data_IF_421923902413
#
_entry.id   IF_421923902413
#
_cell.length_a   1.000
_cell.length_b   1.000
_cell.length_c   1.000
_cell.angle_alpha   90.00
_cell.angle_beta   90.00
_cell.angle_gamma   90.00
#
_symmetry.space_group_name_H-M   'P 1'
#
loop_
_entity.id
_entity.type
_entity.pdbx_description
1 polymer ?
#
# COMPACT_ATOMS: atom_id res chain seq x y z
N UNK A 1 -26.03 14.13 20.03
CA UNK A 1 -27.24 14.18 19.37
C UNK A 1 -27.13 13.04 18.86
N UNK A 2 -26.74 12.77 17.59
CA UNK A 2 -25.94 11.43 16.50
C UNK A 2 -25.87 10.25 17.09
N UNK A 3 -25.26 10.02 18.56
CA UNK A 3 -24.98 9.12 19.15
C UNK A 3 -26.44 8.40 20.15
N UNK A 4 -27.47 9.09 19.97
CA UNK A 4 -28.76 8.46 20.42
C UNK A 4 -29.07 7.58 19.47
N UNK A 5 -28.68 7.35 18.00
CA UNK A 5 -29.10 6.11 17.16
C UNK A 5 -27.97 5.13 17.13
N UNK A 6 -28.25 4.25 17.38
CA UNK A 6 -27.56 2.52 17.70
C UNK A 6 -27.33 2.04 16.57
N UNK A 7 -28.42 2.30 15.83
CA UNK A 7 -28.76 0.96 14.60
C UNK A 7 -28.12 1.29 13.40
N UNK A 8 -27.40 0.02 13.13
CA UNK A 8 -26.05 -0.07 12.27
C UNK A 8 -26.37 1.16 11.14
N UNK A 9 -27.02 0.66 10.32
CA UNK A 9 -27.94 0.94 8.97
C UNK A 9 -28.14 2.41 9.16
N UNK A 10 -29.07 2.60 10.02
CA UNK A 10 -29.57 4.02 10.06
C UNK A 10 -28.81 4.98 10.27
N UNK A 11 -28.09 4.54 11.64
CA UNK A 11 -26.84 5.27 12.19
C UNK A 11 -25.99 6.01 11.14
N UNK A 12 -25.79 4.86 9.98
CA UNK A 12 -24.58 5.09 8.84
C UNK A 12 -24.99 6.12 8.13
N UNK A 13 -26.19 5.99 7.40
CA UNK A 13 -27.10 6.95 6.94
C UNK A 13 -27.30 7.94 7.32
N UNK A 14 -27.77 8.26 8.28
CA UNK A 14 -28.00 9.38 8.83
C UNK A 14 -26.42 10.05 9.48
N UNK A 15 -25.31 9.71 9.82
CA UNK A 15 -24.07 10.09 10.02
C UNK A 15 -23.18 10.55 8.74
N UNK A 16 -23.43 9.46 7.21
CA UNK A 16 -23.30 10.16 6.22
C UNK A 16 -23.91 11.92 5.53
N UNK A 17 -25.07 11.35 5.77
CA UNK A 17 -25.97 12.51 5.70
C UNK A 17 -25.75 14.03 6.44
N UNK A 18 -25.26 13.58 7.48
CA UNK A 18 -24.64 14.81 8.09
C UNK A 18 -23.71 15.20 7.98
N UNK A 19 -22.64 14.13 7.52
CA UNK A 19 -21.25 14.54 7.03
C UNK A 19 -21.63 15.38 5.14
N UNK A 20 -22.18 14.97 4.74
CA UNK A 20 -22.26 16.01 3.46
C UNK A 20 -23.09 17.49 3.36
N UNK A 21 -23.90 17.73 4.70
CA UNK A 21 -24.90 18.89 4.47
C UNK A 21 -23.45 19.52 5.43
N UNK A 22 -22.67 19.01 5.93
CA UNK A 22 -21.76 19.84 6.79
C UNK A 22 -20.69 20.78 5.92
N UNK A 23 -20.03 19.57 4.93
CA UNK A 23 -19.05 19.64 4.18
C UNK A 23 -18.17 21.30 3.86
N UNK A 24 -19.42 22.05 3.27
CA UNK A 24 -19.48 23.49 2.74
C UNK A 24 -19.07 24.33 4.07
N UNK A 25 -19.62 23.95 5.50
CA UNK A 25 -20.13 24.64 6.49
C UNK A 25 -18.95 24.03 7.70
N UNK A 26 -17.86 23.41 7.51
CA UNK A 26 -16.61 23.15 8.35
C UNK A 26 -15.58 24.65 8.47
N UNK A 27 -15.17 24.98 9.39
CA UNK A 27 -14.26 25.82 9.65
C UNK A 27 -12.96 25.26 8.51
N UNK A 28 -12.47 26.47 8.10
CA UNK A 28 -11.49 26.00 7.22
C UNK A 28 -10.36 27.65 7.16
N UNK A 29 -9.24 27.12 6.23
CA UNK A 29 -8.51 28.45 5.94
C UNK A 29 -9.08 29.35 4.91
N UNK A 30 -9.68 30.31 5.22
CA UNK A 30 -9.91 31.58 4.38
C UNK A 30 -11.85 31.30 4.22
N UNK A 31 -12.15 30.33 4.91
CA UNK A 31 -14.00 29.70 4.98
C UNK A 31 -14.47 31.06 5.91
N UNK A 32 -15.81 31.54 5.42
CA UNK A 32 -16.78 32.65 6.40
C UNK A 32 -17.48 31.59 7.60
N UNK A 33 -16.61 30.88 8.20
CA UNK A 33 -17.15 29.85 9.06
C UNK A 33 -15.86 29.97 10.01
N UNK A 34 -14.60 29.65 9.67
CA UNK A 34 -13.33 30.66 10.10
C UNK A 34 -13.36 31.75 11.24
N UNK A 35 -13.33 31.42 12.51
CA UNK A 35 -13.50 32.50 13.66
C UNK A 35 -12.59 31.94 14.77
N UNK A 36 -12.40 33.10 15.90
CA UNK A 36 -11.75 33.09 16.86
C UNK A 36 -11.63 31.83 17.77
N UNK A 37 -13.20 31.19 18.05
CA UNK A 37 -13.41 29.73 18.71
C UNK A 37 -13.72 28.68 17.63
N UNK A 38 -13.80 29.22 16.41
CA UNK A 38 -14.35 28.11 15.62
C UNK A 38 -13.40 27.90 14.63
N UNK A 39 -12.50 26.69 15.09
CA UNK A 39 -10.88 26.45 13.72
C UNK A 39 -11.02 25.29 12.99
N UNK A 40 -10.27 25.03 12.15
CA UNK A 40 -9.44 24.34 11.09
C UNK A 40 -9.35 22.78 12.34
N UNK A 41 -9.10 23.19 13.39
CA UNK A 41 -9.06 21.74 14.74
C UNK A 41 -10.79 21.30 14.94
N UNK A 42 -11.70 22.48 15.21
CA UNK A 42 -12.95 22.01 15.43
C UNK A 42 -13.39 20.88 14.47
N UNK A 43 -13.08 21.49 12.90
CA UNK A 43 -14.03 20.94 11.97
C UNK A 43 -13.41 19.12 12.01
N UNK A 44 -11.89 18.82 12.14
CA UNK A 44 -10.88 17.99 11.96
C UNK A 44 -11.28 16.99 13.25
N UNK A 45 -11.28 17.45 14.45
CA UNK A 45 -12.24 16.95 15.54
C UNK A 45 -13.96 16.18 15.30
N UNK A 46 -14.23 16.95 14.76
CA UNK A 46 -15.96 16.67 13.98
C UNK A 46 -16.31 15.22 13.48
N UNK A 47 -15.14 15.39 12.15
CA UNK A 47 -14.90 14.85 11.03
C UNK A 47 -14.25 13.19 11.50
N UNK A 48 -13.33 13.68 12.67
CA UNK A 48 -12.42 12.43 13.07
C UNK A 48 -13.86 11.32 14.51
N UNK A 49 -14.22 11.80 14.95
CA UNK A 49 -15.86 11.74 15.63
C UNK A 49 -16.58 11.05 14.76
N UNK A 50 -17.30 11.80 13.87
CA UNK A 50 -17.92 11.16 13.32
C UNK A 50 -17.33 9.55 12.65
N UNK A 51 -16.70 9.84 11.81
CA UNK A 51 -15.33 8.44 11.61
C UNK A 51 -15.49 7.42 12.09
N UNK A 52 -15.15 7.87 13.60
CA UNK A 52 -14.77 6.83 14.73
C UNK A 52 -16.45 6.10 14.85
N UNK A 53 -17.34 6.84 15.44
CA UNK A 53 -18.84 6.41 15.19
C UNK A 53 -19.36 5.56 14.10
N UNK A 54 -19.17 5.91 12.63
CA UNK A 54 -19.41 5.13 11.95
C UNK A 54 -18.92 4.13 11.58
N UNK A 55 -17.33 3.99 11.88
CA UNK A 55 -16.80 2.93 11.84
C UNK A 55 -16.91 1.77 12.66
N UNK A 56 -17.59 2.47 14.28
CA UNK A 56 -17.95 1.21 15.15
C UNK A 56 -19.41 0.92 14.83
N UNK A 57 -20.26 1.41 14.04
CA UNK A 57 -21.48 1.06 13.05
C UNK A 57 -21.09 -0.24 12.49
N UNK A 58 -20.20 0.37 11.65
CA UNK A 58 -20.42 -0.87 10.25
C UNK A 58 -19.91 -1.97 11.00
N UNK A 59 -18.92 -1.95 11.41
CA UNK A 59 -18.22 -3.22 12.09
C UNK A 59 -19.62 -3.68 12.97
N UNK A 60 -19.80 -3.29 13.94
CA UNK A 60 -21.62 -3.83 14.54
C UNK A 60 -21.76 -4.52 13.44
N UNK A 61 -22.64 -3.94 12.28
CA UNK A 61 -23.56 -4.75 11.04
C UNK A 61 -22.72 -5.97 10.90
N UNK A 62 -21.36 -6.68 11.60
CA UNK A 62 -20.71 -8.13 10.99
C UNK A 62 -21.14 -8.92 12.19
N UNK A 63 -21.83 -8.68 13.50
CA UNK A 63 -22.55 -9.12 14.78
C UNK A 63 -23.49 -9.44 14.75
N UNK A 64 -24.65 -8.70 14.12
CA UNK A 64 -25.84 -8.58 13.70
C UNK A 64 -26.72 -9.67 12.67
N UNK A 65 -27.92 -10.22 14.04
CA UNK A 65 -28.91 -11.46 13.31
C UNK A 65 -27.77 -12.47 13.18
N UNK A 66 -28.51 -13.55 12.39
CA UNK A 66 -27.76 -14.90 12.78
C UNK A 66 -26.59 -15.14 11.99
N UNK A 67 -26.09 -16.52 12.41
CA UNK A 67 -24.50 -16.34 11.95
C UNK A 67 -24.76 -17.02 10.26
N UNK A 68 -25.65 -17.88 9.51
CA UNK A 68 -26.21 -18.01 8.32
C UNK A 68 -26.45 -17.17 7.42
N UNK A 69 -26.66 -15.80 7.85
CA UNK A 69 -26.46 -14.88 7.33
C UNK A 69 -25.07 -13.94 7.11
N UNK A 70 -23.73 -14.56 7.76
CA UNK A 70 -22.97 -14.03 7.69
C UNK A 70 -21.90 -13.28 5.93
N UNK A 71 -22.61 -14.26 4.69
CA UNK A 71 -21.85 -14.00 3.51
C UNK A 71 -22.71 -12.32 3.10
N UNK A 72 -24.13 -12.42 3.53
CA UNK A 72 -25.37 -11.72 3.01
C UNK A 72 -24.74 -10.33 3.98
N UNK A 73 -24.40 -10.63 5.26
CA UNK A 73 -23.88 -9.07 5.63
C UNK A 73 -22.93 -8.73 5.37
N UNK A 74 -21.72 -9.74 4.87
CA UNK A 74 -20.14 -8.94 4.16
C UNK A 74 -20.37 -8.26 3.21
N UNK A 75 -21.22 -9.03 2.00
CA UNK A 75 -21.79 -8.11 0.98
C UNK A 75 -22.51 -7.30 1.42
N UNK A 76 -23.82 -6.58 1.95
CA UNK A 76 -24.08 -5.53 2.40
C UNK A 76 -22.86 -4.65 2.98
N UNK A 77 -22.45 -4.69 4.18
CA UNK A 77 -21.40 -4.22 4.60
C UNK A 77 -20.11 -3.50 3.47
N UNK A 78 -19.89 -4.60 2.89
CA UNK A 78 -19.09 -4.00 1.55
C UNK A 78 -19.69 -3.12 0.43
N UNK A 79 -21.01 -3.15 0.11
CA UNK A 79 -21.63 -2.01 -0.33
C UNK A 79 -21.83 -0.82 0.66
N UNK A 80 -21.80 -0.94 1.76
CA UNK A 80 -21.71 0.57 2.36
C UNK A 80 -20.14 1.37 2.83
N UNK A 81 -19.27 0.45 2.42
CA UNK A 81 -17.84 1.35 2.72
C UNK A 81 -17.87 2.14 2.51
N UNK A 82 -18.46 2.95 1.54
CA UNK A 82 -18.48 4.23 1.25
C UNK A 82 -19.12 5.54 2.10
N UNK A 83 -19.71 4.65 2.56
CA UNK A 83 -20.40 5.92 3.39
C UNK A 83 -19.87 6.17 4.61
N UNK A 84 -18.79 5.29 4.89
CA UNK A 84 -17.66 5.82 6.13
C UNK A 84 -16.40 6.81 5.31
N UNK A 85 -15.64 5.98 4.08
CA UNK A 85 -14.97 6.16 3.15
C UNK A 85 -14.56 8.12 3.04
N UNK A 86 -16.22 8.43 3.25
CA UNK A 86 -16.73 9.79 3.15
C UNK A 86 -15.58 10.46 3.79
N UNK A 87 -15.45 10.56 5.31
CA UNK A 87 -14.97 10.73 6.25
C UNK A 87 -13.74 11.32 5.79
N UNK A 88 -13.08 10.51 5.55
CA UNK A 88 -11.81 10.44 5.35
C UNK A 88 -11.79 11.38 3.67
N UNK A 89 -12.56 11.42 3.00
CA UNK A 89 -12.63 12.30 1.87
C UNK A 89 -13.01 13.49 1.90
N UNK A 90 -13.53 14.08 3.03
CA UNK A 90 -14.02 15.03 4.26
C UNK A 90 -12.62 15.61 4.41
N UNK A 91 -11.80 15.11 4.94
CA UNK A 91 -10.29 15.05 5.86
C UNK A 91 -9.52 15.99 4.58
N UNK A 92 -9.58 14.84 3.74
CA UNK A 92 -8.19 15.11 2.82
C UNK A 92 -9.33 16.80 1.54
N UNK A 93 -10.24 16.92 1.85
CA UNK A 93 -10.62 18.20 1.62
C UNK A 93 -10.49 19.76 2.52
N UNK A 94 -10.10 19.31 3.25
CA UNK A 94 -9.56 20.58 4.37
C UNK A 94 -8.11 21.24 4.00
N UNK A 95 -8.48 22.38 3.80
CA UNK A 95 -7.25 23.37 3.27
C UNK A 95 -6.05 23.28 4.67
N UNK A 96 -6.99 23.25 5.69
CA UNK A 96 -6.00 23.91 6.49
C UNK A 96 -5.46 22.03 7.57
N UNK A 97 -5.08 21.16 6.93
CA UNK A 97 -4.56 19.82 7.15
C UNK A 97 -3.44 19.72 6.68
N UNK A 98 -2.69 20.96 7.29
CA UNK A 98 -1.02 20.68 6.96
C UNK A 98 -0.16 19.78 7.39
N UNK A 99 1.22 19.08 7.14
CA UNK A 99 1.67 17.91 7.32
C UNK A 99 2.02 17.42 8.80
N UNK A 100 2.16 18.50 9.61
CA UNK A 100 2.54 18.31 10.78
C UNK A 100 0.99 17.93 11.67
N UNK A 101 -0.18 18.76 11.29
CA UNK A 101 -1.41 18.54 11.33
C UNK A 101 -1.62 16.97 10.92
N UNK A 102 -1.63 16.53 10.34
CA UNK A 102 -1.71 15.36 9.41
C UNK A 102 -0.89 14.30 10.25
N UNK A 103 0.34 14.36 10.79
CA UNK A 103 1.27 13.44 10.84
C UNK A 103 1.04 13.27 12.56
N UNK A 104 0.76 14.72 12.87
CA UNK A 104 0.45 14.60 15.08
C UNK A 104 -0.97 13.84 15.20
N UNK A 105 -1.56 14.35 14.55
CA UNK A 105 -3.49 14.06 14.71
C UNK A 105 -4.31 13.46 14.18
N UNK A 106 -3.94 13.26 12.45
CA UNK A 106 -5.20 13.21 11.78
C UNK A 106 -4.58 11.35 11.15
N UNK A 107 -4.06 11.04 10.91
CA UNK A 107 -3.06 9.81 10.49
C UNK A 107 -3.04 8.91 11.56
N UNK A 108 -2.60 9.03 12.75
CA UNK A 108 -2.56 8.20 14.22
C UNK A 108 -3.95 7.98 14.50
N UNK A 109 -4.85 8.93 14.72
CA UNK A 109 -6.17 8.82 15.21
C UNK A 109 -7.14 7.78 14.12
N UNK A 110 -7.34 8.45 12.86
CA UNK A 110 -7.41 7.24 11.90
C UNK A 110 -6.70 5.76 11.91
N UNK A 111 -5.41 5.47 12.03
CA UNK A 111 -4.90 3.78 12.27
C UNK A 111 -5.00 3.50 13.53
N UNK A 112 -5.75 4.29 14.45
CA UNK A 112 -6.04 3.74 15.54
C UNK A 112 -6.93 3.15 15.30
N UNK A 113 -8.09 3.63 14.89
CA UNK A 113 -9.77 3.03 14.20
C UNK A 113 -9.59 1.83 13.68
N UNK A 114 -8.33 2.30 12.71
CA UNK A 114 -8.76 0.75 11.10
C UNK A 114 -7.68 -0.37 12.03
N UNK A 115 -6.77 -0.01 13.02
CA UNK A 115 -6.23 -1.30 13.77
C UNK A 115 -7.41 -1.74 14.62
N UNK A 116 -7.57 -1.04 15.56
CA UNK A 116 -8.99 -1.64 16.80
C UNK A 116 -10.00 -1.87 16.17
N UNK A 117 -10.53 -1.81 15.38
CA UNK A 117 -11.35 -2.34 14.68
C UNK A 117 -11.54 -4.02 14.88
N UNK A 118 -10.47 -4.29 14.38
CA UNK A 118 -9.85 -5.91 14.35
C UNK A 118 -10.82 -6.58 12.98
N UNK A 119 -11.73 -5.87 12.20
CA UNK A 119 -12.30 -6.80 11.26
C UNK A 119 -11.99 -6.39 9.91
N UNK A 120 -11.67 -7.21 8.93
CA UNK A 120 -10.65 -7.74 8.02
C UNK A 120 -11.38 -6.95 6.86
N UNK A 121 -12.71 -6.74 5.99
CA UNK A 121 -13.03 -5.81 5.43
C UNK A 121 -12.98 -4.14 5.75
N UNK A 122 -13.00 -3.84 6.63
CA UNK A 122 -12.83 -2.60 7.16
C UNK A 122 -11.28 -2.25 7.05
N UNK A 123 -10.49 -2.74 7.66
CA UNK A 123 -9.20 -2.55 7.59
C UNK A 123 -8.67 -2.44 6.01
N UNK A 124 -9.17 -3.54 5.35
CA UNK A 124 -8.66 -3.42 4.05
C UNK A 124 -9.17 -1.91 3.46
N UNK A 125 -10.04 -2.06 2.99
CA UNK A 125 -10.85 -0.86 2.79
C UNK A 125 -10.20 0.70 3.12
N UNK A 126 -10.15 1.02 4.89
CA UNK A 126 -9.73 2.23 5.43
C UNK A 126 -8.64 2.33 4.47
N UNK A 127 -7.59 1.34 4.74
CA UNK A 127 -6.26 1.84 4.69
C UNK A 127 -5.88 1.58 3.22
N UNK A 128 -6.66 1.39 2.45
CA UNK A 128 -7.01 2.01 0.72
C UNK A 128 -7.33 3.55 0.67
N UNK A 129 -8.12 4.12 1.55
CA UNK A 129 -8.97 4.76 1.23
C UNK A 129 -7.96 5.88 2.07
N UNK A 130 -7.00 5.53 3.44
CA UNK A 130 -6.12 6.44 3.24
C UNK A 130 -4.74 6.86 2.44
N UNK A 131 -4.58 5.56 1.51
CA UNK A 131 -3.66 5.71 0.48
C UNK A 131 -4.31 6.53 -0.58
N UNK A 132 -5.48 6.47 -1.07
CA UNK A 132 -6.24 7.21 -1.99
C UNK A 132 -6.37 8.44 -2.05
N UNK A 133 -6.96 8.84 -0.79
CA UNK A 133 -7.39 10.09 -0.20
C UNK A 133 -6.25 11.30 0.02
N UNK A 134 -5.18 10.75 0.90
CA UNK A 134 -4.36 11.83 1.04
C UNK A 134 -3.17 12.22 0.20
N UNK A 135 -2.59 13.27 0.05
CA UNK A 135 -1.11 13.30 -0.92
C UNK A 135 -0.09 12.35 -0.97
N UNK A 136 1.13 12.27 -1.93
CA UNK A 136 1.88 11.34 -1.58
C UNK A 136 3.29 12.17 -0.61
N UNK A 137 3.32 12.97 -0.63
CA UNK A 137 3.99 13.75 0.49
C UNK A 137 3.54 13.43 1.30
N UNK A 138 2.42 13.63 1.72
CA UNK A 138 2.01 13.34 3.43
C UNK A 138 2.48 11.75 3.90
N UNK A 139 2.03 10.84 2.66
CA UNK A 139 2.36 9.16 2.48
C UNK A 139 4.12 8.94 2.75
N UNK A 140 4.84 9.90 2.31
CA UNK A 140 6.40 9.96 2.23
C UNK A 140 6.63 10.32 4.00
N UNK A 141 6.44 11.42 4.60
CA UNK A 141 6.59 11.88 5.42
C UNK A 141 6.22 11.01 6.91
N UNK A 142 5.11 10.14 6.46
CA UNK A 142 4.75 9.43 7.33
C UNK A 142 4.70 8.23 7.11
N UNK A 143 5.71 7.53 6.31
CA UNK A 143 5.61 6.20 5.95
C UNK A 143 5.71 5.21 7.39
N UNK A 144 6.44 5.72 8.22
CA UNK A 144 6.52 4.75 9.01
C UNK A 144 5.84 4.52 9.80
N UNK A 145 4.54 5.23 10.05
CA UNK A 145 3.25 5.74 11.05
C UNK A 145 2.34 4.51 10.27
N UNK A 146 2.66 5.26 8.80
CA UNK A 146 1.35 4.15 7.78
C UNK A 146 1.64 2.84 7.89
N UNK A 147 3.33 2.50 7.54
CA UNK A 147 3.77 0.66 7.89
C UNK A 147 3.29 0.49 9.25
N UNK A 148 3.88 0.74 10.06
CA UNK A 148 3.84 0.57 11.78
C UNK A 148 2.43 -0.26 11.85
N UNK A 149 0.86 0.28 11.39
CA UNK A 149 0.09 -0.37 11.28
C UNK A 149 -0.27 -1.83 10.92
N UNK A 150 0.60 -1.91 9.64
CA UNK A 150 0.09 -3.58 8.68
C UNK A 150 0.46 -4.75 9.30
N UNK A 151 1.55 -4.83 10.01
CA UNK A 151 1.57 -6.11 11.15
C UNK A 151 0.60 -6.19 11.80
N UNK A 152 -0.66 -5.58 12.45
CA UNK A 152 -1.60 -5.51 13.31
C UNK A 152 -2.96 -5.60 12.52
N UNK A 153 -2.88 -5.88 11.47
CA UNK A 153 -4.23 -6.19 10.51
C UNK A 153 -4.89 -7.78 10.45
N UNK A 154 -5.99 -8.66 10.26
CA UNK A 154 -6.04 -9.42 10.66
C UNK A 154 -5.37 -10.16 9.56
N UNK A 155 -5.20 -11.08 9.93
CA UNK A 155 -4.69 -12.25 8.72
C UNK A 155 -5.13 -12.51 7.24
N UNK A 156 -6.30 -12.44 6.95
CA UNK A 156 -7.50 -12.51 5.95
C UNK A 156 -7.69 -11.00 5.11
N UNK A 157 -7.23 -9.92 5.83
CA UNK A 157 -6.82 -8.94 4.91
C UNK A 157 -5.58 -8.97 3.73
N UNK A 158 -6.38 -8.41 2.46
CA UNK A 158 -5.54 -9.14 1.54
C UNK A 158 -3.96 -7.27 1.53
N UNK A 159 -2.98 -7.56 2.76
CA UNK A 159 -2.53 -6.50 2.44
C UNK A 159 -1.42 -6.40 1.86
N UNK A 160 -1.25 -7.46 0.93
CA UNK A 160 -0.46 -7.12 -0.17
C UNK A 160 -0.88 -6.50 -1.15
N UNK A 161 -2.07 -6.38 -1.61
CA UNK A 161 -2.50 -5.39 -2.84
C UNK A 161 -2.63 -4.02 -2.32
N UNK A 162 -3.06 -3.77 -0.75
CA UNK A 162 -2.54 -2.28 -0.11
C UNK A 162 -1.34 -1.88 -0.02
N UNK A 163 -0.32 -2.89 -0.09
CA UNK A 163 1.34 -2.41 -0.15
C UNK A 163 1.64 -2.30 -0.95
N UNK A 164 1.59 -2.77 -1.91
CA UNK A 164 1.35 -2.94 -3.48
C UNK A 164 1.23 -1.69 -4.42
N UNK A 165 -0.36 -0.61 -3.66
CA UNK A 165 -0.91 0.27 -4.17
C UNK A 165 0.26 1.48 -3.66
N UNK A 166 0.70 1.42 -2.55
CA UNK A 166 1.19 2.37 -1.64
C UNK A 166 2.51 2.53 -2.36
N UNK A 167 2.93 1.19 -2.80
CA UNK A 167 4.66 1.42 -3.62
C UNK A 167 4.68 1.81 -5.11
N UNK A 168 3.50 1.40 -5.49
CA UNK A 168 3.18 1.88 -7.00
C UNK A 168 2.77 3.44 -7.40
N UNK A 169 2.00 3.93 -5.87
CA UNK A 169 1.71 5.19 -5.59
C UNK A 169 2.57 6.47 -5.59
N UNK A 170 3.38 5.69 -4.58
CA UNK A 170 5.07 6.45 -4.30
C UNK A 170 6.41 6.55 -5.92
N UNK A 171 6.15 5.44 -6.63
CA UNK A 171 6.98 5.11 -7.49
C UNK A 171 6.55 6.26 -8.17
N UNK A 172 4.95 6.18 -8.85
CA UNK A 172 5.23 7.29 -9.64
C UNK A 172 5.14 8.44 -9.47
N UNK A 173 4.93 8.96 -7.75
CA UNK A 173 5.58 10.20 -7.13
C UNK A 173 7.12 10.66 -7.86
N UNK A 174 7.75 9.86 -7.63
CA UNK A 174 9.05 9.90 -7.55
C UNK A 174 9.37 10.39 -9.20
N UNK A 175 8.37 9.58 -10.07
CA UNK A 175 8.35 9.62 -11.75
C UNK A 175 8.08 11.15 -12.06
N UNK A 176 7.24 11.26 -11.38
CA UNK A 176 6.75 12.86 -11.68
C UNK A 176 7.65 14.28 -11.63
N UNK A 177 8.28 13.74 -10.29
CA UNK A 177 9.07 14.82 -9.91
C UNK A 177 10.49 14.47 -9.39
N UNK A 178 11.75 14.40 -10.55
CA UNK A 178 13.00 14.03 -9.70
C UNK A 178 13.49 14.82 -8.62
N UNK A 179 12.92 16.08 -8.36
CA UNK A 179 13.37 16.96 -7.21
C UNK A 179 12.87 16.05 -5.59
N UNK A 180 11.78 15.46 -5.45
CA UNK A 180 11.23 14.67 -4.56
C UNK A 180 12.17 13.45 -4.20
N UNK A 181 13.16 12.81 -5.19
CA UNK A 181 14.22 11.65 -4.78
C UNK A 181 14.85 11.52 -3.74
N UNK A 182 15.28 12.93 -3.08
CA UNK A 182 16.44 13.08 -1.95
C UNK A 182 15.69 12.73 -0.95
N UNK A 183 14.01 12.84 -0.67
CA UNK A 183 13.58 12.80 0.26
C UNK A 183 13.00 11.60 0.11
N UNK A 184 13.06 10.69 -0.25
CA UNK A 184 12.84 9.60 -0.13
C UNK A 184 14.18 8.42 0.12
N UNK A 185 15.25 8.82 0.09
CA UNK A 185 16.41 8.87 1.20
C UNK A 185 16.77 9.16 2.03
N UNK A 186 16.31 10.86 2.51
CA UNK A 186 15.92 11.35 3.79
C UNK A 186 15.17 10.58 5.18
N UNK A 187 14.04 10.51 4.60
CA UNK A 187 13.07 9.26 5.29
C UNK A 187 13.10 7.62 5.11
N UNK A 188 14.46 7.00 4.45
CA UNK A 188 14.87 5.81 3.73
C UNK A 188 13.74 5.07 4.08
N UNK A 189 12.89 4.97 2.55
CA UNK A 189 11.76 4.80 1.96
C UNK A 189 11.83 3.24 2.02
N UNK A 190 13.04 3.28 1.72
CA UNK A 190 13.73 1.44 1.00
C UNK A 190 13.36 0.77 2.08
N UNK A 191 14.56 1.03 3.04
CA UNK A 191 14.77 0.32 4.49
C UNK A 191 13.31 0.52 4.97
N UNK A 192 12.51 1.05 4.94
CA UNK A 192 11.02 1.32 6.13
C UNK A 192 10.18 0.54 5.11
N UNK A 193 10.12 0.37 4.18
CA UNK A 193 9.23 -1.08 2.89
C UNK A 193 9.69 -2.20 3.12
N UNK A 194 10.93 -2.13 3.35
CA UNK A 194 11.75 -3.46 3.18
C UNK A 194 11.52 -3.93 4.46
N UNK A 195 11.48 -3.47 5.57
CA UNK A 195 11.00 -3.70 7.16
C UNK A 195 9.96 -4.23 7.18
N UNK A 196 8.69 -3.24 6.75
CA UNK A 196 7.29 -3.74 6.66
C UNK A 196 7.30 -4.94 6.73
N UNK A 197 7.87 -5.27 4.87
CA UNK A 197 7.14 -6.19 4.04
C UNK A 197 7.68 -7.53 5.06
N UNK A 198 9.30 -7.65 5.74
CA UNK A 198 9.07 -8.74 6.92
C UNK A 198 8.32 -9.13 7.67
N UNK A 199 8.55 -7.78 8.39
CA UNK A 199 7.30 -7.57 9.74
C UNK A 199 6.09 -8.47 9.57
N UNK A 200 5.23 -7.74 8.22
CA UNK A 200 3.77 -8.49 7.56
C UNK A 200 3.76 -10.09 7.17
N UNK A 201 4.51 -9.89 6.64
CA UNK A 201 5.18 -12.05 6.36
C UNK A 201 5.39 -12.41 7.63
N UNK A 202 5.88 -12.32 8.91
CA UNK A 202 5.95 -12.37 10.01
C UNK A 202 4.80 -12.73 10.44
N UNK A 203 4.18 -11.15 10.56
CA UNK A 203 2.91 -11.45 11.36
C UNK A 203 1.69 -12.29 10.63
N UNK A 204 1.52 -12.25 9.57
CA UNK A 204 0.74 -13.85 8.25
C UNK A 204 1.25 -14.63 8.02
N UNK A 205 1.72 -15.70 9.12
CA UNK A 205 2.24 -17.26 8.69
C UNK A 205 1.37 -18.46 7.65
N UNK A 206 0.20 -17.63 7.74
CA UNK A 206 -0.66 -18.58 5.99
C UNK A 206 -0.72 -17.57 4.88
N UNK A 207 0.15 -16.73 4.95
CA UNK A 207 0.33 -16.26 3.37
C UNK A 207 0.63 -17.09 2.21
N UNK A 208 0.35 -17.65 1.44
CA UNK A 208 0.62 -18.16 0.21
C UNK A 208 2.14 -17.48 -0.49
N UNK A 209 3.07 -18.34 -0.84
CA UNK A 209 4.22 -17.85 -1.53
C UNK A 209 4.12 -16.68 -2.33
N UNK A 210 2.75 -16.81 -2.88
CA UNK A 210 2.77 -16.19 -4.50
C UNK A 210 2.48 -14.65 -3.46
N UNK A 211 2.05 -14.61 -2.77
CA UNK A 211 1.56 -13.29 -1.89
C UNK A 211 3.17 -12.60 -1.62
N UNK A 212 3.74 -13.15 -0.75
CA UNK A 212 5.29 -12.97 -0.24
C UNK A 212 5.74 -12.47 -1.86
N UNK A 213 6.33 -13.17 -2.79
CA UNK A 213 6.39 -12.49 -3.88
C UNK A 213 6.07 -11.26 -4.88
N UNK A 214 4.69 -11.64 -4.89
CA UNK A 214 4.21 -10.08 -5.19
C UNK A 214 4.53 -9.01 -4.46
N UNK A 215 4.72 -9.03 -3.05
CA UNK A 215 5.28 -7.90 -2.44
C UNK A 215 6.87 -7.35 -2.40
N UNK A 216 7.45 -8.86 -2.44
CA UNK A 216 9.11 -8.36 -2.76
C UNK A 216 9.17 -7.63 -4.59
N UNK A 217 7.98 -8.21 -5.55
CA UNK A 217 8.31 -7.97 -6.69
C UNK A 217 7.74 -6.58 -6.92
N UNK A 218 6.61 -5.65 -6.21
CA UNK A 218 6.21 -4.25 -5.93
C UNK A 218 7.25 -3.61 -5.63
N UNK A 219 8.21 -4.37 -3.78
CA UNK A 219 9.24 -3.98 -3.92
C UNK A 219 10.16 -3.51 -4.13
N UNK A 220 10.86 -4.52 -5.63
CA UNK A 220 12.15 -4.57 -6.50
C UNK A 220 11.30 -2.95 -7.59
N UNK A 221 10.14 -3.39 -8.14
CA UNK A 221 9.61 -2.03 -8.75
C UNK A 221 9.75 -1.03 -8.60
N UNK A 222 9.49 -0.48 -7.10
CA UNK A 222 9.72 0.95 -6.20
C UNK A 222 11.37 1.12 -6.73
N UNK A 223 12.20 -0.03 -6.11
CA UNK A 223 13.14 0.27 -6.09
C UNK A 223 13.92 0.89 -7.33
N UNK A 224 13.64 0.16 -8.60
CA UNK A 224 14.39 0.12 -9.64
C UNK A 224 13.93 1.77 -10.28
N UNK A 225 12.80 2.17 -9.69
CA UNK A 225 11.88 3.44 -10.21
C UNK A 225 12.72 4.46 -9.46
N UNK A 226 13.00 4.32 -8.14
CA UNK A 226 13.00 5.41 -7.18
C UNK A 226 14.66 5.35 -6.99
N UNK A 227 15.51 4.30 -6.55
CA UNK A 227 16.82 4.23 -6.97
C UNK A 227 17.49 3.36 -7.61
N UNK A 228 17.60 3.56 -8.91
CA UNK A 228 17.96 3.15 -10.19
C UNK A 228 19.50 2.98 -10.15
N UNK A 229 20.31 2.94 -8.85
CA UNK A 229 22.03 3.05 -9.03
C UNK A 229 22.18 2.26 -7.77
N UNK A 230 21.17 1.70 -7.11
CA UNK A 230 21.14 1.08 -5.61
C UNK A 230 21.26 -0.69 -5.88
N UNK A 231 22.20 -0.96 -6.37
CA UNK A 231 22.30 -2.35 -6.50
C UNK A 231 22.27 -3.24 -5.57
N UNK A 232 22.73 -3.03 -4.57
CA UNK A 232 22.72 -3.28 -3.38
C UNK A 232 20.96 -3.42 -2.72
N UNK A 233 20.38 -2.80 -2.77
CA UNK A 233 18.89 -2.93 -2.59
C UNK A 233 18.01 -3.73 -3.79
N UNK A 234 18.51 -4.06 -4.77
CA UNK A 234 17.82 -4.82 -5.54
C UNK A 234 18.47 -6.07 -5.18
N UNK A 235 19.53 -6.67 -4.72
CA UNK A 235 20.41 -8.10 -4.12
C UNK A 235 19.58 -8.27 -2.66
N UNK A 236 19.70 -7.42 -2.12
CA UNK A 236 18.69 -7.48 -0.72
C UNK A 236 17.55 -7.94 -1.01
N UNK A 237 16.75 -7.55 -2.00
CA UNK A 237 15.22 -7.99 -2.04
C UNK A 237 15.17 -9.59 -2.97
N UNK A 238 16.23 -9.62 -3.97
CA UNK A 238 16.62 -10.82 -4.02
C UNK A 238 16.76 -11.97 -3.20
N UNK A 239 18.06 -11.56 -2.06
CA UNK A 239 18.50 -12.09 -0.99
C UNK A 239 17.49 -12.97 -0.12
N UNK A 240 16.53 -11.88 0.28
CA UNK A 240 14.84 -12.03 0.94
C UNK A 240 13.92 -12.82 0.16
N UNK A 241 13.61 -13.06 -1.09
CA UNK A 241 13.05 -13.88 -2.00
C UNK A 241 13.68 -14.99 -1.72
N UNK A 242 15.35 -15.42 -2.07
CA UNK A 242 16.02 -17.01 -1.39
C UNK A 242 15.67 -17.38 -0.54
N UNK A 243 15.65 -16.39 0.73
CA UNK A 243 15.75 -17.11 1.81
C UNK A 243 14.43 -17.74 2.10
N UNK A 244 13.14 -16.93 1.88
CA UNK A 244 11.76 -17.55 1.62
C UNK A 244 11.40 -18.57 0.95
N UNK A 245 12.36 -18.67 -0.60
CA UNK A 245 12.41 -19.92 -1.37
C UNK A 245 12.95 -20.73 -0.72
N UNK A 246 13.95 -20.78 -0.24
CA UNK A 246 14.72 -21.96 0.72
C UNK A 246 14.15 -23.08 1.37
N UNK A 247 14.51 -24.31 1.22
CA UNK A 247 13.59 -25.42 1.81
C UNK A 247 11.92 -25.74 1.36
N UNK A 248 11.89 -24.69 0.51
CA UNK A 248 9.82 -25.30 -0.42
C UNK A 248 10.04 -25.85 -1.23
N UNK A 249 11.51 -26.37 -2.12
CA UNK A 249 11.06 -27.18 -2.97
C UNK A 249 11.28 -26.84 -4.22
N UNK A 250 11.29 -26.47 -5.53
CA UNK A 250 11.43 -26.62 -6.39
C UNK A 250 9.56 -26.25 -6.65
N UNK A 251 9.13 -24.83 -6.90
CA UNK A 251 8.14 -24.20 -7.27
C UNK A 251 7.38 -24.13 -8.43
N UNK A 252 6.03 -24.89 -8.57
CA UNK A 252 4.73 -25.09 -8.41
C UNK A 252 3.69 -24.45 -8.79
N UNK A 253 3.47 -23.21 -7.79
CA UNK A 253 2.59 -22.05 -8.17
C UNK A 253 2.79 -21.65 -9.48
N UNK A 254 1.81 -21.35 -10.04
CA UNK A 254 2.16 -20.66 -11.24
C UNK A 254 2.08 -19.37 -11.47
N UNK A 255 1.13 -18.67 -10.18
CA UNK A 255 1.01 -17.29 -9.96
C UNK A 255 2.29 -16.94 -9.11
N UNK A 256 3.09 -17.80 -8.36
CA UNK A 256 4.79 -17.23 -7.50
C UNK A 256 5.88 -17.47 -8.51
N UNK A 257 5.47 -18.46 -9.61
CA UNK A 257 6.48 -18.64 -10.58
C UNK A 257 6.42 -17.53 -11.37
N UNK A 258 5.41 -16.65 -12.25
CA UNK A 258 4.81 -15.50 -13.09
C UNK A 258 5.72 -14.82 -12.24
N UNK A 259 5.61 -14.28 -11.16
CA UNK A 259 6.29 -13.14 -10.35
C UNK A 259 7.60 -13.45 -10.02
N UNK A 260 7.97 -14.65 -10.00
CA UNK A 260 9.61 -14.62 -10.06
C UNK A 260 10.43 -14.07 -10.99
N UNK A 261 9.92 -14.34 -12.47
CA UNK A 261 10.33 -14.07 -13.71
C UNK A 261 10.29 -13.12 -13.86
N UNK A 262 9.04 -11.87 -13.22
CA UNK A 262 8.83 -10.46 -13.42
C UNK A 262 10.10 -9.89 -12.43
N UNK A 263 10.28 -10.33 -11.17
CA UNK A 263 11.42 -10.26 -10.51
C UNK A 263 12.77 -9.94 -11.06
N UNK A 264 13.33 -11.50 -11.74
CA UNK A 264 14.25 -11.74 -12.77
C UNK A 264 14.32 -10.67 -14.01
N UNK A 265 13.13 -10.30 -14.68
CA UNK A 265 13.04 -9.69 -16.02
C UNK A 265 13.45 -8.04 -15.46
N UNK A 266 12.77 -7.71 -14.17
CA UNK A 266 12.57 -6.30 -13.96
C UNK A 266 14.28 -5.42 -13.99
N UNK A 267 15.28 -6.08 -13.56
CA UNK A 267 16.89 -5.83 -13.32
C UNK A 267 16.90 -5.69 -14.76
N UNK A 268 16.56 -6.91 -15.76
CA UNK A 268 17.56 -6.95 -17.01
C UNK A 268 16.78 -5.46 -18.07
N UNK A 269 15.68 -5.30 -17.82
CA UNK A 269 15.13 -4.64 -18.63
C UNK A 269 15.62 -3.18 -18.47
N UNK A 270 15.17 -2.79 -16.72
CA UNK A 270 15.83 -1.16 -16.79
C UNK A 270 17.35 -0.95 -16.61
N UNK A 271 18.50 -1.90 -16.66
CA UNK A 271 19.91 -1.88 -16.41
C UNK A 271 20.75 -1.85 -17.99
N UNK A 272 20.99 -0.89 -18.52
CA UNK A 272 21.30 -1.14 -19.83
C UNK A 272 22.56 -1.62 -20.30
N UNK A 273 23.22 -2.42 -19.24
CA UNK A 273 24.30 -3.71 -19.15
C UNK A 273 23.81 -4.84 -18.29
N UNK A 274 23.29 -5.75 -18.79
CA UNK A 274 23.17 -7.02 -18.33
C UNK A 274 23.72 -7.64 -17.15
N UNK A 275 25.45 -7.21 -17.34
CA UNK A 275 26.43 -7.99 -16.95
C UNK A 275 26.32 -6.84 -15.60
N UNK A 276 25.55 -5.95 -14.96
CA UNK A 276 25.27 -5.57 -14.23
C UNK A 276 24.08 -6.29 -13.37
N UNK A 277 23.34 -7.11 -13.88
CA UNK A 277 22.10 -7.89 -13.39
C UNK A 277 23.05 -8.88 -12.99
N UNK A 278 23.38 -9.94 -13.62
CA UNK A 278 24.16 -10.58 -13.42
C UNK A 278 25.06 -11.01 -12.81
N UNK A 279 25.67 -9.64 -12.29
CA UNK A 279 27.06 -9.34 -11.24
C UNK A 279 26.47 -9.71 -9.95
N UNK A 280 25.47 -9.63 -9.86
CA UNK A 280 24.26 -9.46 -8.47
C UNK A 280 24.24 -10.70 -7.61
N UNK A 281 24.72 -10.88 -6.37
CA UNK A 281 25.15 -12.16 -5.38
C UNK A 281 24.37 -12.91 -5.56
N UNK A 282 22.63 -12.74 -5.14
CA UNK A 282 21.22 -13.06 -5.43
C UNK A 282 20.20 -13.51 -6.45
N UNK A 283 21.27 -13.39 -7.66
CA UNK A 283 20.47 -13.64 -9.05
C UNK A 283 20.66 -14.72 -9.41
N UNK A 284 21.70 -15.07 -9.16
CA UNK A 284 22.15 -17.35 -9.65
C UNK A 284 21.03 -17.73 -8.80
N UNK A 285 20.95 -17.66 -7.56
CA UNK A 285 20.50 -17.97 -6.12
C UNK A 285 18.79 -18.29 -6.56
N UNK A 286 18.12 -17.28 -6.83
CA UNK A 286 17.35 -17.41 -7.13
C UNK A 286 16.85 -18.35 -8.20
N UNK A 287 17.63 -18.52 -9.27
CA UNK A 287 17.53 -19.02 -10.74
C UNK A 287 17.36 -20.60 -10.43
N UNK A 288 18.43 -21.01 -9.45
CA UNK A 288 18.42 -21.96 -8.73
C UNK A 288 17.39 -22.57 -7.86
N UNK A 289 16.66 -22.00 -7.94
CA UNK A 289 14.99 -21.84 -7.08
C UNK A 289 13.55 -22.68 -8.35
N UNK A 290 14.19 -22.32 -9.48
CA UNK A 290 13.01 -22.30 -10.54
C UNK A 290 13.18 -23.71 -11.15
N UNK A 291 11.81 -23.98 -11.81
CA UNK A 291 11.64 -25.31 -12.08
C UNK A 291 12.13 -25.54 -13.41
N UNK A 292 12.08 -26.47 -14.30
CA UNK A 292 12.75 -26.74 -15.51
C UNK A 292 12.16 -25.65 -16.82
N UNK A 293 10.86 -25.79 -16.44
CA UNK A 293 10.34 -24.93 -17.74
C UNK A 293 10.24 -23.50 -17.31
N UNK A 294 10.12 -22.92 -16.08
CA UNK A 294 10.61 -21.36 -16.19
C UNK A 294 12.13 -21.11 -15.85
N UNK A 295 12.81 -22.16 -15.68
CA UNK A 295 14.18 -21.72 -16.09
C UNK A 295 14.63 -22.03 -17.74
N UNK A 296 13.91 -22.26 -18.54
CA UNK A 296 13.38 -21.87 -20.02
C UNK A 296 13.09 -20.52 -20.28
N UNK A 297 11.85 -20.63 -19.65
CA UNK A 297 11.26 -18.89 -20.03
C UNK A 297 11.97 -18.19 -19.37
N UNK A 298 12.87 -18.07 -18.25
CA UNK A 298 13.88 -17.09 -17.99
C UNK A 298 15.32 -17.10 -18.81
N UNK A 299 15.69 -18.26 -19.35
CA UNK A 299 16.98 -18.14 -20.16
C UNK A 299 16.25 -18.14 -21.78
N UNK A 300 14.86 -17.66 -22.28
CA UNK A 300 14.29 -17.28 -23.44
C UNK A 300 15.19 -15.60 -23.14
N UNK A 301 14.03 -14.92 -21.89
CA UNK A 301 14.25 -13.69 -21.39
C UNK A 301 15.56 -12.85 -21.65
N UNK A 302 16.60 -13.70 -21.23
CA UNK A 302 18.15 -12.99 -21.31
C UNK A 302 18.36 -13.27 -22.56
N UNK A 303 17.93 -14.39 -23.77
CA UNK A 303 18.63 -14.28 -24.79
C UNK A 303 18.20 -13.28 -25.50
N UNK A 304 16.68 -12.90 -25.36
CA UNK A 304 16.27 -11.87 -26.47
C UNK A 304 16.76 -10.70 -25.42
N UNK A 305 16.74 -10.23 -24.45
CA UNK A 305 17.37 -8.99 -24.00
C UNK A 305 18.85 -8.65 -24.50
N UNK A 306 19.81 -9.83 -24.15
CA UNK A 306 21.17 -9.71 -24.65
C UNK A 306 21.12 -8.96 -26.89
N UNK A 307 20.16 -10.16 -27.28
CA UNK A 307 20.11 -9.52 -28.66
C UNK A 307 19.41 -8.59 -29.15
N UNK A 308 18.59 -7.91 -27.91
CA UNK A 308 18.35 -6.67 -28.40
C UNK A 308 19.18 -5.09 -27.87
N UNK A 309 20.04 -5.53 -26.94
CA UNK A 309 21.39 -4.73 -26.79
C UNK A 309 21.98 -4.72 -27.66
N UNK A 310 22.80 -6.13 -28.34
CA UNK A 310 23.79 -6.58 -29.44
C UNK A 310 22.90 -5.61 -30.82
N UNK A 311 22.15 -5.74 -31.28
CA UNK A 311 21.12 -5.04 -31.92
C UNK A 311 21.22 -3.27 -31.88
N UNK A 312 20.97 -3.09 -30.63
CA UNK A 312 21.42 -1.59 -30.33
C UNK A 312 22.25 -0.85 -30.51
N UNK A 313 23.84 -1.82 -30.49
CA UNK A 313 25.20 -1.51 -30.85
C UNK A 313 25.17 -1.57 -32.17
N UNK A 314 24.98 -2.46 -33.09
CA UNK A 314 25.22 -2.29 -34.63
C UNK A 314 23.94 -0.73 -34.74
N UNK A 315 23.73 -0.57 -34.69
CA UNK A 315 22.68 0.23 -35.35
C UNK A 315 23.37 1.48 -34.72
N UNK A 316 23.48 1.98 -33.83
CA UNK A 316 24.63 2.78 -33.35
C UNK A 316 25.71 2.94 -34.13
N UNK A 317 26.91 2.11 -34.28
CA UNK A 317 27.69 1.76 -35.32
C UNK A 317 27.49 2.40 -36.87
N UNK A 318 25.70 2.06 -37.17
CA UNK A 318 25.97 2.65 -38.78
C UNK A 318 25.64 4.27 -38.66
N UNK A 319 25.50 4.89 -37.34
CA UNK A 319 25.51 5.79 -37.42
C UNK A 319 26.55 7.25 -37.70
#
# INVERSE_FOLDING_TARGET
MCRSIQHPLRGLFLRSYLSQVSRDKLPDIGSEYEGDADTVMDAVEFVLQNFTEMNKLWVRMQHQGHAREKEKREKERSELRDLVGKNLHVLGQIEGIDLDLYKDMVLPRVLEQVVNCKDEIAQGYLMDCIIQVFPDEYHLQTLETLLGACPQFQPAVDIKTVLARLMERLSNYAALSAEVLPEFFQVEAFAKLNSAIGKVIEAQEDMPIAGVVTLYSSLLTFSLHVHPDRLDYVDQILGACVQKLSGKGKLKDNKATKQIVAILSAPLEKYKDIDTALKLSNYPRLMENLDDSTSKEMANVLVQNILKIKLAFQLLKRL
#
